data_IF_155421954787
#
_entry.id   IF_155421954787
#
_cell.length_a   1.000
_cell.length_b   1.000
_cell.length_c   1.000
_cell.angle_alpha   90.00
_cell.angle_beta   90.00
_cell.angle_gamma   90.00
#
_symmetry.space_group_name_H-M   'P 1'
#
loop_
_entity.id
_entity.type
_entity.pdbx_description
1 polymer ?
2 polymer ?
3 water ?
#
# COMPACT_ATOMS: atom_id res chain seq x y z
N UNK A 1 -26.99 14.18 5.91
CA UNK A 1 -25.85 13.24 5.71
C UNK A 1 -25.79 12.25 6.87
N UNK A 2 -26.19 11.02 6.59
CA UNK A 2 -26.18 9.94 7.59
C UNK A 2 -24.73 9.65 7.94
N UNK A 3 -24.37 9.76 9.22
CA UNK A 3 -23.00 9.45 9.63
C UNK A 3 -22.87 7.97 10.10
N UNK A 4 -21.68 7.42 9.91
CA UNK A 4 -21.39 6.05 10.25
C UNK A 4 -20.27 5.94 11.25
N UNK A 5 -20.59 5.38 12.41
CA UNK A 5 -19.60 5.17 13.43
C UNK A 5 -19.21 3.69 13.40
N UNK A 6 -17.96 3.44 13.08
CA UNK A 6 -17.46 2.09 13.00
C UNK A 6 -16.58 1.79 14.21
N UNK A 7 -16.68 0.58 14.74
CA UNK A 7 -15.88 0.28 15.91
C UNK A 7 -15.45 -1.19 15.98
N UNK A 8 -14.22 -1.46 16.43
CA UNK A 8 -13.12 -0.61 16.91
C UNK A 8 -12.21 -0.12 15.78
N UNK A 9 -11.31 0.81 16.09
CA UNK A 9 -10.41 1.34 15.08
C UNK A 9 -9.35 0.31 14.68
N UNK A 10 -8.82 -0.44 15.64
CA UNK A 10 -7.83 -1.46 15.36
C UNK A 10 -8.00 -2.55 16.41
N UNK A 11 -7.56 -3.78 16.09
CA UNK A 11 -7.67 -4.90 17.03
C UNK A 11 -6.87 -6.11 16.57
N UNK A 12 -6.63 -7.02 17.51
CA UNK A 12 -5.89 -8.24 17.21
C UNK A 12 -6.50 -9.43 17.95
N UNK A 13 -6.34 -10.61 17.36
CA UNK A 13 -6.82 -11.86 17.91
C UNK A 13 -5.85 -12.96 17.44
N UNK A 14 -5.87 -14.11 18.10
CA UNK A 14 -5.00 -15.23 17.71
C UNK A 14 -5.80 -16.10 16.76
N UNK A 15 -5.11 -16.80 15.86
CA UNK A 15 -5.80 -17.68 14.91
C UNK A 15 -6.88 -18.51 15.59
N UNK A 16 -7.95 -18.78 14.86
CA UNK A 16 -9.03 -19.54 15.43
C UNK A 16 -10.02 -18.66 16.18
N UNK A 17 -9.51 -17.66 16.90
CA UNK A 17 -10.38 -16.73 17.63
C UNK A 17 -11.37 -16.14 16.63
N UNK A 18 -12.39 -15.46 17.14
CA UNK A 18 -13.37 -14.82 16.27
C UNK A 18 -13.46 -13.35 16.69
N UNK A 19 -13.52 -12.45 15.70
CA UNK A 19 -13.59 -11.01 15.98
C UNK A 19 -14.91 -10.47 15.44
N UNK A 20 -15.43 -9.44 16.11
CA UNK A 20 -16.68 -8.80 15.72
C UNK A 20 -16.43 -7.31 15.56
N UNK A 21 -16.81 -6.79 14.40
CA UNK A 21 -16.58 -5.40 14.09
C UNK A 21 -17.93 -4.74 13.99
N UNK A 22 -18.10 -3.53 14.49
CA UNK A 22 -19.42 -2.93 14.39
C UNK A 22 -19.43 -1.56 13.76
N UNK A 23 -20.59 -1.19 13.26
CA UNK A 23 -20.81 0.06 12.62
C UNK A 23 -22.21 0.47 13.03
N UNK A 24 -22.38 1.72 13.40
CA UNK A 24 -23.71 2.23 13.74
C UNK A 24 -23.96 3.50 12.87
N UNK A 25 -25.18 3.60 12.33
CA UNK A 25 -25.59 4.70 11.47
C UNK A 25 -26.36 5.71 12.29
N UNK A 26 -26.30 6.97 11.88
CA UNK A 26 -26.96 8.07 12.60
C UNK A 26 -28.47 7.98 12.51
N UNK A 27 -28.97 7.05 11.69
CA UNK A 27 -30.40 6.80 11.53
C UNK A 27 -30.63 5.44 10.86
N UNK A 28 -31.87 4.98 10.93
CA UNK A 28 -32.24 3.70 10.38
C UNK A 28 -31.97 3.58 8.89
N UNK A 29 -31.07 2.68 8.51
CA UNK A 29 -30.80 2.54 7.09
C UNK A 29 -31.45 1.31 6.51
N UNK A 30 -32.25 0.65 7.33
CA UNK A 30 -32.97 -0.51 6.85
C UNK A 30 -32.11 -1.59 6.18
N UNK A 31 -31.00 -1.96 6.80
CA UNK A 31 -30.15 -3.00 6.25
C UNK A 31 -29.44 -2.68 4.94
N UNK A 32 -29.57 -1.45 4.44
CA UNK A 32 -28.86 -1.06 3.18
C UNK A 32 -27.42 -0.74 3.56
N UNK A 33 -26.68 -1.78 3.91
CA UNK A 33 -25.35 -1.62 4.41
C UNK A 33 -24.49 -2.71 3.81
N UNK A 34 -23.20 -2.43 3.65
CA UNK A 34 -22.33 -3.43 3.10
C UNK A 34 -20.96 -3.34 3.72
N UNK A 35 -20.27 -4.46 3.74
CA UNK A 35 -18.94 -4.50 4.29
C UNK A 35 -17.89 -4.75 3.21
N UNK A 36 -16.70 -4.20 3.43
CA UNK A 36 -15.60 -4.39 2.51
C UNK A 36 -14.30 -4.76 3.20
N UNK A 37 -13.43 -5.43 2.47
CA UNK A 37 -12.10 -5.80 2.96
C UNK A 37 -11.09 -5.12 2.05
N UNK A 38 -10.04 -4.56 2.65
CA UNK A 38 -9.02 -3.95 1.83
C UNK A 38 -7.68 -4.36 2.37
N UNK A 39 -6.89 -5.02 1.55
CA UNK A 39 -5.55 -5.39 1.99
C UNK A 39 -4.61 -4.30 1.48
N UNK A 40 -3.37 -4.28 1.98
CA UNK A 40 -2.33 -3.31 1.61
C UNK A 40 -2.13 -3.10 0.12
N UNK A 41 -1.91 -1.85 -0.27
CA UNK A 41 -1.71 -1.50 -1.68
C UNK A 41 -2.63 -2.31 -2.57
N UNK A 42 -3.90 -2.38 -2.22
CA UNK A 42 -4.84 -3.14 -3.02
C UNK A 42 -6.18 -2.44 -2.99
N UNK A 43 -7.05 -2.74 -3.94
CA UNK A 43 -8.36 -2.11 -3.97
C UNK A 43 -9.31 -2.88 -3.05
N UNK A 44 -10.40 -2.23 -2.62
CA UNK A 44 -11.32 -2.94 -1.74
C UNK A 44 -12.12 -4.04 -2.46
N UNK A 45 -12.59 -5.01 -1.68
CA UNK A 45 -13.35 -6.16 -2.17
C UNK A 45 -14.63 -6.36 -1.31
N UNK A 46 -15.79 -6.40 -1.96
CA UNK A 46 -17.06 -6.56 -1.26
C UNK A 46 -17.13 -7.82 -0.41
N UNK A 47 -17.61 -7.70 0.81
CA UNK A 47 -17.73 -8.85 1.70
C UNK A 47 -19.16 -9.26 1.98
N UNK A 48 -20.04 -8.29 2.23
CA UNK A 48 -21.44 -8.54 2.54
C UNK A 48 -22.22 -7.39 1.95
N UNK A 49 -23.50 -7.62 1.65
CA UNK A 49 -24.42 -6.59 1.15
C UNK A 49 -25.78 -6.84 1.82
N UNK A 50 -26.65 -5.83 1.82
CA UNK A 50 -27.95 -5.92 2.48
C UNK A 50 -27.73 -6.47 3.90
N UNK A 51 -26.75 -5.91 4.61
CA UNK A 51 -26.44 -6.31 5.97
C UNK A 51 -26.03 -7.76 6.23
N UNK A 52 -26.71 -8.71 5.60
CA UNK A 52 -26.44 -10.14 5.86
C UNK A 52 -25.99 -11.06 4.69
N UNK A 53 -26.17 -10.62 3.44
CA UNK A 53 -25.77 -11.41 2.26
C UNK A 53 -24.27 -11.45 1.93
N UNK A 54 -23.73 -12.66 1.83
CA UNK A 54 -22.33 -12.81 1.46
C UNK A 54 -22.19 -12.55 -0.03
N UNK A 55 -21.01 -12.04 -0.43
CA UNK A 55 -20.72 -11.77 -1.84
C UNK A 55 -20.14 -13.04 -2.44
N UNK A 56 -20.19 -13.16 -3.75
CA UNK A 56 -19.68 -14.33 -4.41
C UNK A 56 -18.22 -14.62 -4.05
N UNK A 57 -17.88 -15.90 -3.98
CA UNK A 57 -16.53 -16.31 -3.67
C UNK A 57 -16.16 -16.10 -2.23
N UNK A 58 -17.06 -15.49 -1.46
CA UNK A 58 -16.80 -15.22 -0.06
C UNK A 58 -17.09 -16.42 0.84
N UNK A 59 -16.17 -16.71 1.76
CA UNK A 59 -16.28 -17.82 2.71
C UNK A 59 -17.46 -17.70 3.67
N UNK A 60 -17.76 -18.82 4.32
CA UNK A 60 -18.84 -18.94 5.28
C UNK A 60 -18.47 -18.28 6.61
N UNK A 61 -17.19 -18.39 6.97
CA UNK A 61 -16.70 -17.83 8.22
C UNK A 61 -16.84 -16.29 8.37
N UNK A 62 -17.36 -15.64 7.34
CA UNK A 62 -17.59 -14.20 7.35
C UNK A 62 -19.11 -14.08 7.40
N UNK A 63 -19.68 -13.42 8.41
CA UNK A 63 -21.14 -13.26 8.43
C UNK A 63 -21.58 -11.88 8.90
N UNK A 64 -22.75 -11.45 8.45
CA UNK A 64 -23.25 -10.15 8.84
C UNK A 64 -24.53 -10.18 9.63
N UNK A 65 -24.61 -9.35 10.67
CA UNK A 65 -25.82 -9.24 11.48
C UNK A 65 -26.26 -7.79 11.72
N UNK A 66 -27.38 -7.67 12.42
CA UNK A 66 -27.90 -6.36 12.72
C UNK A 66 -29.07 -5.93 11.87
N UNK A 67 -29.61 -4.78 12.22
CA UNK A 67 -30.76 -4.21 11.52
C UNK A 67 -30.96 -2.80 12.10
N UNK A 68 -31.83 -2.01 11.48
CA UNK A 68 -32.08 -0.66 11.97
C UNK A 68 -30.91 0.31 11.78
N UNK A 69 -30.17 0.53 12.86
CA UNK A 69 -29.05 1.45 12.88
C UNK A 69 -27.79 0.76 13.31
N UNK A 70 -27.94 -0.46 13.80
CA UNK A 70 -26.80 -1.20 14.34
C UNK A 70 -26.47 -2.41 13.51
N UNK A 71 -25.20 -2.53 13.15
CA UNK A 71 -24.74 -3.61 12.28
C UNK A 71 -23.42 -4.20 12.75
N UNK A 72 -23.12 -5.44 12.36
CA UNK A 72 -21.83 -6.02 12.75
C UNK A 72 -21.28 -7.07 11.80
N UNK A 73 -19.96 -7.12 11.71
CA UNK A 73 -19.31 -8.08 10.85
C UNK A 73 -18.64 -9.07 11.77
N UNK A 74 -18.92 -10.34 11.57
CA UNK A 74 -18.27 -11.31 12.42
C UNK A 74 -17.47 -12.26 11.56
N UNK A 75 -16.24 -12.51 11.99
CA UNK A 75 -15.34 -13.41 11.28
C UNK A 75 -15.06 -14.42 12.36
N UNK A 76 -15.68 -15.59 12.26
CA UNK A 76 -15.49 -16.60 13.29
C UNK A 76 -14.09 -17.16 13.38
N UNK A 77 -13.72 -18.09 12.51
CA UNK A 77 -12.37 -18.69 12.58
C UNK A 77 -11.28 -17.93 11.83
N UNK A 78 -10.62 -17.01 12.55
CA UNK A 78 -9.57 -16.14 12.03
C UNK A 78 -8.39 -16.77 11.29
N UNK A 79 -8.16 -16.35 10.05
CA UNK A 79 -7.03 -16.86 9.27
C UNK A 79 -5.94 -15.80 9.04
N UNK A 80 -4.68 -16.20 9.09
CA UNK A 80 -3.58 -15.26 8.91
C UNK A 80 -3.71 -14.37 7.67
N UNK A 81 -4.49 -14.80 6.68
CA UNK A 81 -4.67 -13.99 5.48
C UNK A 81 -5.86 -13.03 5.66
N UNK A 82 -6.40 -13.00 6.87
CA UNK A 82 -7.48 -12.10 7.18
C UNK A 82 -6.94 -10.72 7.62
N UNK A 83 -5.61 -10.56 7.69
CA UNK A 83 -5.01 -9.28 8.06
C UNK A 83 -5.40 -8.26 7.03
N UNK A 84 -6.08 -7.20 7.46
CA UNK A 84 -6.54 -6.18 6.55
C UNK A 84 -7.31 -5.10 7.32
N UNK A 85 -7.92 -4.20 6.54
CA UNK A 85 -8.73 -3.14 7.10
C UNK A 85 -10.10 -3.39 6.52
N UNK A 86 -11.14 -3.25 7.35
CA UNK A 86 -12.51 -3.46 6.90
C UNK A 86 -13.32 -2.20 6.99
N UNK A 87 -14.20 -1.97 6.02
CA UNK A 87 -15.03 -0.78 6.01
C UNK A 87 -16.50 -1.16 5.78
N UNK A 88 -17.39 -0.40 6.43
CA UNK A 88 -18.81 -0.62 6.20
C UNK A 88 -19.19 0.60 5.37
N UNK A 89 -20.26 0.47 4.61
CA UNK A 89 -20.72 1.56 3.77
C UNK A 89 -22.22 1.55 3.84
N UNK A 90 -22.83 2.72 3.98
CA UNK A 90 -24.28 2.74 4.01
C UNK A 90 -24.82 3.42 2.78
N UNK A 91 -25.87 2.80 2.22
CA UNK A 91 -26.58 3.35 1.08
C UNK A 91 -28.06 3.50 1.38
N UNK A 92 -28.36 3.80 2.64
CA UNK A 92 -29.72 4.04 3.09
C UNK A 92 -30.17 5.28 2.35
N UNK A 93 -29.21 6.17 2.12
CA UNK A 93 -29.47 7.36 1.32
C UNK A 93 -28.22 8.08 0.83
N UNK A 94 -28.37 8.75 -0.31
CA UNK A 94 -27.27 9.50 -0.89
C UNK A 94 -27.20 10.84 -0.21
N UNK A 95 -25.97 11.33 0.00
CA UNK A 95 -24.75 10.62 -0.38
C UNK A 95 -24.43 9.44 0.51
N UNK A 96 -23.90 8.38 -0.10
CA UNK A 96 -23.51 7.18 0.65
C UNK A 96 -22.24 7.51 1.45
N UNK A 97 -22.03 6.85 2.58
CA UNK A 97 -20.83 7.09 3.38
C UNK A 97 -20.16 5.82 3.95
N UNK A 98 -18.84 5.87 4.07
CA UNK A 98 -18.06 4.76 4.66
C UNK A 98 -17.81 5.00 6.14
N UNK A 99 -17.61 3.92 6.90
CA UNK A 99 -17.23 4.03 8.29
C UNK A 99 -15.74 4.38 8.19
N UNK A 100 -15.08 4.70 9.30
CA UNK A 100 -13.67 5.07 9.27
C UNK A 100 -12.79 3.85 9.25
N UNK A 101 -13.40 2.68 9.19
CA UNK A 101 -12.63 1.45 9.13
C UNK A 101 -12.03 0.88 10.39
N UNK A 102 -11.69 -0.40 10.29
CA UNK A 102 -11.11 -1.16 11.39
C UNK A 102 -9.91 -1.90 10.85
N UNK A 103 -8.77 -1.64 11.46
CA UNK A 103 -7.53 -2.29 11.08
C UNK A 103 -7.36 -3.56 11.93
N UNK A 104 -7.49 -4.72 11.27
CA UNK A 104 -7.39 -6.02 11.94
C UNK A 104 -6.08 -6.72 11.75
N UNK A 105 -5.44 -7.08 12.86
CA UNK A 105 -4.15 -7.79 12.83
C UNK A 105 -4.16 -9.13 13.57
N UNK A 106 -3.28 -10.04 13.15
CA UNK A 106 -3.18 -11.37 13.74
C UNK A 106 -2.21 -11.40 14.89
N UNK A 107 -2.68 -11.97 16.00
CA UNK A 107 -1.91 -12.07 17.22
C UNK A 107 -1.27 -13.44 17.32
N UNK A 108 -0.05 -13.59 16.79
CA UNK A 108 0.63 -14.87 16.83
C UNK A 108 1.59 -15.00 18.02
N UNK A 109 2.72 -15.68 17.80
CA UNK A 109 3.70 -15.91 18.85
C UNK A 109 5.03 -15.19 18.56
N UNK A 110 5.68 -14.70 19.61
CA UNK A 110 6.93 -13.99 19.46
C UNK A 110 7.87 -14.68 18.46
N UNK A 111 8.61 -13.87 17.71
CA UNK A 111 9.51 -14.41 16.72
C UNK A 111 10.64 -13.43 16.48
N UNK A 112 11.88 -13.91 16.57
CA UNK A 112 13.04 -13.08 16.38
C UNK A 112 13.32 -12.85 14.90
N UNK A 113 13.85 -11.67 14.56
CA UNK A 113 14.15 -11.32 13.16
C UNK A 113 15.31 -12.09 12.58
N UNK A 114 15.59 -11.83 11.31
CA UNK A 114 16.72 -12.43 10.61
C UNK A 114 17.34 -11.21 9.97
N UNK A 115 18.38 -10.71 10.63
CA UNK A 115 19.09 -9.52 10.20
C UNK A 115 20.10 -9.77 9.08
N UNK A 116 20.26 -8.78 8.21
CA UNK A 116 21.20 -8.84 7.11
C UNK A 116 21.70 -7.44 6.74
N UNK A 117 22.89 -7.09 7.22
CA UNK A 117 23.48 -5.77 6.94
C UNK A 117 24.10 -5.80 5.55
N UNK A 118 24.01 -4.70 4.82
CA UNK A 118 24.57 -4.68 3.49
C UNK A 118 25.44 -3.46 3.29
N UNK A 119 26.62 -3.66 2.67
CA UNK A 119 27.58 -2.58 2.40
C UNK A 119 27.20 -1.76 1.17
N UNK A 120 27.46 -0.44 1.19
CA UNK A 120 27.14 0.39 0.04
C UNK A 120 27.70 -0.20 -1.25
N UNK A 121 27.09 0.13 -2.38
CA UNK A 121 27.54 -0.40 -3.66
C UNK A 121 28.55 0.53 -4.31
N UNK A 122 29.20 0.05 -5.37
CA UNK A 122 30.20 0.88 -6.05
C UNK A 122 29.49 1.98 -6.82
N UNK A 123 28.50 1.61 -7.63
CA UNK A 123 27.77 2.61 -8.41
C UNK A 123 27.26 3.72 -7.50
N UNK A 124 26.90 3.36 -6.27
CA UNK A 124 26.41 4.36 -5.33
C UNK A 124 27.58 5.23 -4.90
N UNK A 125 28.67 4.56 -4.54
CA UNK A 125 29.88 5.26 -4.12
C UNK A 125 30.42 6.07 -5.30
N UNK A 126 30.10 5.63 -6.52
CA UNK A 126 30.54 6.33 -7.72
C UNK A 126 30.04 7.77 -7.61
N UNK A 127 29.00 7.93 -6.81
CA UNK A 127 28.37 9.23 -6.53
C UNK A 127 28.62 9.51 -5.05
N UNK A 128 28.95 10.76 -4.73
CA UNK A 128 29.23 11.15 -3.35
C UNK A 128 28.12 10.88 -2.33
N UNK A 129 27.84 9.60 -2.12
CA UNK A 129 26.80 9.17 -1.18
C UNK A 129 26.91 7.66 -0.94
N UNK A 130 26.63 7.24 0.29
CA UNK A 130 26.70 5.83 0.65
C UNK A 130 25.56 5.47 1.60
N UNK A 131 25.02 4.27 1.44
CA UNK A 131 23.93 3.84 2.29
C UNK A 131 24.21 2.44 2.82
N UNK A 132 23.86 2.22 4.07
CA UNK A 132 24.08 0.94 4.67
C UNK A 132 22.71 0.42 5.08
N UNK A 133 22.12 -0.43 4.25
CA UNK A 133 20.81 -0.97 4.58
C UNK A 133 20.94 -2.23 5.39
N UNK A 134 20.07 -2.33 6.39
CA UNK A 134 19.99 -3.46 7.30
C UNK A 134 18.56 -3.96 7.17
N UNK A 135 18.42 -5.28 7.07
CA UNK A 135 17.10 -5.90 6.95
C UNK A 135 16.79 -6.73 8.18
N UNK A 136 15.65 -6.48 8.80
CA UNK A 136 15.25 -7.29 9.93
C UNK A 136 14.02 -7.98 9.35
N UNK A 137 14.15 -9.26 8.98
CA UNK A 137 13.03 -9.97 8.38
C UNK A 137 12.29 -10.99 9.21
N UNK A 138 10.99 -11.03 8.98
CA UNK A 138 10.04 -11.90 9.65
C UNK A 138 10.20 -12.03 11.15
N UNK A 139 9.57 -11.12 11.87
CA UNK A 139 9.62 -11.13 13.31
C UNK A 139 8.24 -10.72 13.85
N UNK A 140 8.03 -10.90 15.14
CA UNK A 140 6.78 -10.54 15.80
C UNK A 140 7.05 -10.60 17.29
N UNK A 141 6.50 -9.64 18.05
CA UNK A 141 5.65 -8.53 17.57
C UNK A 141 6.35 -7.51 16.63
N UNK A 142 5.54 -6.54 16.16
CA UNK A 142 5.98 -5.48 15.24
C UNK A 142 6.93 -4.44 15.79
N UNK A 143 6.80 -4.11 17.07
CA UNK A 143 7.67 -3.09 17.64
C UNK A 143 9.13 -3.57 17.81
N UNK A 144 10.09 -2.70 17.52
CA UNK A 144 11.51 -3.05 17.64
C UNK A 144 12.43 -1.84 17.48
N UNK A 145 13.49 -1.81 18.28
CA UNK A 145 14.50 -0.75 18.23
C UNK A 145 15.61 -1.14 17.27
N UNK A 146 16.19 -0.15 16.61
CA UNK A 146 17.29 -0.39 15.67
C UNK A 146 18.42 0.58 15.98
N UNK A 147 19.60 0.07 16.29
CA UNK A 147 20.71 0.98 16.59
C UNK A 147 21.90 0.74 15.69
N UNK A 148 22.55 1.81 15.27
CA UNK A 148 23.74 1.73 14.42
C UNK A 148 24.98 2.19 15.18
N UNK A 149 26.10 1.54 14.89
CA UNK A 149 27.34 1.91 15.54
C UNK A 149 28.44 2.04 14.50
N UNK A 150 28.89 3.27 14.30
CA UNK A 150 29.98 3.57 13.37
C UNK A 150 31.21 3.18 14.17
N UNK A 151 31.94 2.18 13.68
CA UNK A 151 33.10 1.70 14.44
C UNK A 151 32.47 1.25 15.75
N UNK A 152 32.99 1.76 16.86
CA UNK A 152 32.45 1.37 18.15
C UNK A 152 31.41 2.31 18.76
N UNK A 153 31.46 3.57 18.38
CA UNK A 153 30.53 4.55 18.94
C UNK A 153 29.31 4.85 18.08
N UNK A 154 28.38 5.57 18.68
CA UNK A 154 27.16 5.99 18.04
C UNK A 154 27.30 7.48 17.76
N UNK A 155 27.22 7.87 16.50
CA UNK A 155 27.33 9.28 16.14
C UNK A 155 26.20 9.65 15.19
N UNK A 156 25.77 10.91 15.21
CA UNK A 156 24.70 11.30 14.32
C UNK A 156 25.15 11.41 12.87
N UNK A 157 24.27 10.98 11.99
CA UNK A 157 24.47 11.00 10.54
C UNK A 157 23.07 10.90 9.90
N UNK A 158 22.39 9.75 10.01
CA UNK A 158 21.07 9.63 9.40
C UNK A 158 20.47 8.24 9.23
N UNK A 159 19.37 7.97 9.93
CA UNK A 159 18.73 6.67 9.89
C UNK A 159 17.26 6.69 9.44
N UNK A 160 16.93 5.78 8.53
CA UNK A 160 15.59 5.69 8.02
C UNK A 160 15.03 4.28 8.12
N UNK A 161 13.90 4.13 8.81
CA UNK A 161 13.22 2.85 9.00
C UNK A 161 11.90 2.73 8.24
N UNK A 162 11.68 1.55 7.67
CA UNK A 162 10.46 1.28 6.92
C UNK A 162 9.99 -0.15 7.24
N UNK A 163 8.71 -0.26 7.61
CA UNK A 163 8.06 -1.51 7.99
C UNK A 163 7.06 -1.92 6.91
N UNK A 164 6.96 -3.22 6.67
CA UNK A 164 6.01 -3.76 5.73
C UNK A 164 4.80 -4.00 6.63
N UNK A 165 3.66 -4.27 6.02
CA UNK A 165 2.44 -4.59 6.74
C UNK A 165 2.57 -6.05 7.14
N UNK A 166 1.68 -6.52 8.01
CA UNK A 166 1.74 -7.89 8.46
C UNK A 166 1.64 -8.92 7.32
N UNK A 167 2.35 -10.03 7.50
CA UNK A 167 2.39 -11.10 6.51
C UNK A 167 1.14 -11.97 6.51
N UNK A 168 0.62 -12.27 5.32
CA UNK A 168 -0.59 -13.10 5.19
C UNK A 168 -0.30 -14.55 5.55
N UNK A 169 0.91 -14.99 5.21
CA UNK A 169 1.32 -16.35 5.45
C UNK A 169 1.78 -16.66 6.88
N UNK A 170 2.84 -15.99 7.34
CA UNK A 170 3.35 -16.26 8.67
C UNK A 170 2.99 -15.24 9.74
N UNK A 171 2.27 -14.20 9.34
CA UNK A 171 1.82 -13.17 10.28
C UNK A 171 2.93 -12.40 10.98
N UNK A 172 4.06 -12.23 10.30
CA UNK A 172 5.16 -11.49 10.87
C UNK A 172 5.24 -10.10 10.21
N UNK A 173 6.22 -9.32 10.64
CA UNK A 173 6.44 -7.99 10.09
C UNK A 173 7.91 -7.96 9.69
N UNK A 174 8.26 -7.08 8.76
CA UNK A 174 9.66 -6.91 8.33
C UNK A 174 9.97 -5.43 8.29
N UNK A 175 11.25 -5.09 8.47
CA UNK A 175 11.65 -3.70 8.49
C UNK A 175 13.03 -3.47 7.89
N UNK A 176 13.22 -2.30 7.30
CA UNK A 176 14.52 -2.01 6.77
C UNK A 176 15.03 -0.72 7.42
N UNK A 177 16.26 -0.77 7.91
CA UNK A 177 16.88 0.40 8.52
C UNK A 177 18.01 0.75 7.57
N UNK A 178 18.02 1.98 7.08
CA UNK A 178 19.05 2.39 6.16
C UNK A 178 19.83 3.56 6.74
N UNK A 179 21.13 3.35 6.96
CA UNK A 179 21.98 4.40 7.49
C UNK A 179 22.48 5.20 6.29
N UNK A 180 22.22 6.50 6.25
CA UNK A 180 22.67 7.29 5.10
C UNK A 180 23.98 7.96 5.44
N UNK A 181 24.82 8.15 4.45
CA UNK A 181 26.15 8.76 4.62
C UNK A 181 26.66 9.42 3.35
N UNK A 182 27.67 10.27 3.50
CA UNK A 182 28.29 10.91 2.34
C UNK A 182 29.49 10.02 2.04
N UNK A 183 29.76 9.81 0.76
CA UNK A 183 30.87 8.97 0.33
C UNK A 183 32.13 9.10 1.20
N UNK A 184 32.67 10.30 1.25
CA UNK A 184 33.88 10.56 2.02
C UNK A 184 33.75 10.34 3.52
N UNK A 185 32.54 10.46 4.05
CA UNK A 185 32.34 10.22 5.47
C UNK A 185 32.45 8.73 5.69
N UNK A 186 32.10 7.97 4.66
CA UNK A 186 32.13 6.51 4.73
C UNK A 186 33.53 5.91 4.57
N UNK A 187 34.34 6.56 3.74
CA UNK A 187 35.70 6.12 3.46
C UNK A 187 36.65 6.36 4.64
N UNK A 188 36.08 6.57 5.83
CA UNK A 188 36.89 6.79 7.02
C UNK A 188 36.77 5.65 8.01
N UNK A 189 35.74 5.72 8.86
CA UNK A 189 35.49 4.70 9.87
C UNK A 189 35.53 3.32 9.22
N UNK A 190 35.55 2.25 10.01
CA UNK A 190 35.64 0.93 9.41
C UNK A 190 34.69 -0.18 9.85
N UNK A 191 34.20 -0.15 11.09
CA UNK A 191 33.28 -1.21 11.51
C UNK A 191 31.83 -0.76 11.72
N UNK A 192 31.04 -0.87 10.66
CA UNK A 192 29.64 -0.49 10.69
C UNK A 192 28.81 -1.64 11.22
N UNK A 193 27.83 -1.32 12.05
CA UNK A 193 27.01 -2.33 12.67
C UNK A 193 25.57 -1.91 12.96
N UNK A 194 24.61 -2.79 12.66
CA UNK A 194 23.22 -2.49 12.99
C UNK A 194 22.74 -3.51 14.02
N UNK A 195 22.23 -2.97 15.13
CA UNK A 195 21.71 -3.76 16.25
C UNK A 195 20.20 -3.70 16.34
N UNK A 196 19.61 -4.73 16.94
CA UNK A 196 18.17 -4.80 17.10
C UNK A 196 17.79 -5.33 18.49
N UNK A 197 16.80 -4.72 19.13
CA UNK A 197 16.37 -5.17 20.46
C UNK A 197 14.92 -5.68 20.43
N UNK A 204 20.20 -8.02 22.99
CA UNK A 204 20.21 -7.46 21.63
C UNK A 204 20.66 -8.46 20.56
N UNK A 205 20.57 -8.02 19.29
CA UNK A 205 20.98 -8.81 18.13
C UNK A 205 21.85 -7.94 17.23
N UNK A 206 22.97 -8.50 16.79
CA UNK A 206 23.87 -7.71 15.98
C UNK A 206 24.42 -8.40 14.74
N UNK A 207 24.78 -7.57 13.76
CA UNK A 207 25.36 -8.01 12.49
C UNK A 207 26.15 -6.81 12.00
N UNK A 208 27.37 -7.06 11.51
CA UNK A 208 28.19 -5.97 11.01
C UNK A 208 29.21 -6.38 9.96
N UNK A 209 29.98 -5.40 9.48
CA UNK A 209 30.99 -5.66 8.47
C UNK A 209 32.01 -4.53 8.44
N UNK A 210 33.22 -4.85 7.99
CA UNK A 210 34.30 -3.86 7.90
C UNK A 210 34.58 -3.47 6.45
N UNK B 1 -15.17 -10.36 -19.68
CA UNK B 1 -14.99 -9.96 -18.25
C UNK B 1 -15.22 -8.47 -18.11
N UNK B 2 -15.65 -8.08 -16.91
CA UNK B 2 -15.90 -6.68 -16.59
C UNK B 2 -14.65 -6.01 -16.02
N UNK B 3 -14.13 -5.02 -16.73
CA UNK B 3 -12.96 -4.30 -16.25
C UNK B 3 -13.21 -2.81 -16.20
N UNK B 4 -12.31 -2.11 -15.50
CA UNK B 4 -12.35 -0.66 -15.35
C UNK B 4 -10.90 -0.15 -15.41
N UNK B 5 -10.47 0.42 -16.52
CA UNK B 5 -9.09 0.91 -16.60
C UNK B 5 -8.97 2.38 -16.26
N UNK B 6 -8.06 2.72 -15.33
CA UNK B 6 -7.88 4.11 -14.93
C UNK B 6 -6.60 4.70 -15.45
N UNK B 7 -6.63 6.01 -15.72
CA UNK B 7 -5.49 6.75 -16.22
C UNK B 7 -4.27 6.60 -15.31
N UNK B 8 -3.11 6.88 -15.89
CA UNK B 8 -1.85 6.74 -15.16
C UNK B 8 -1.52 7.73 -14.07
N UNK B 9 -0.55 7.36 -13.26
CA UNK B 9 -0.08 8.22 -12.20
C UNK B 9 0.10 9.63 -12.79
N UNK B 10 -0.35 10.64 -12.07
CA UNK B 10 -0.20 12.00 -12.57
C UNK B 10 0.46 12.88 -11.53
N UNK B 11 1.42 13.68 -11.97
CA UNK B 11 2.12 14.63 -11.11
C UNK B 11 1.77 15.96 -11.75
N UNK B 12 1.25 16.91 -10.97
CA UNK B 12 0.91 18.24 -11.48
C UNK B 12 1.28 19.26 -10.41
N UNK B 13 1.37 20.53 -10.78
CA UNK B 13 1.76 21.58 -9.86
C UNK B 13 0.55 22.16 -9.11
N UNK B 14 0.78 22.73 -7.92
CA UNK B 14 -0.29 23.31 -7.11
C UNK B 14 -1.04 24.38 -7.88
N UNK B 15 -2.37 24.29 -7.78
CA UNK B 15 -3.28 25.21 -8.42
C UNK B 15 -3.74 24.76 -9.79
N UNK B 16 -3.20 23.65 -10.26
CA UNK B 16 -3.59 23.15 -11.57
C UNK B 16 -4.99 22.53 -11.56
N UNK B 17 -5.42 22.02 -12.72
CA UNK B 17 -6.71 21.37 -12.88
C UNK B 17 -6.57 20.02 -13.59
N UNK B 18 -7.06 18.94 -13.00
CA UNK B 18 -6.98 17.63 -13.68
C UNK B 18 -8.31 16.99 -13.93
N UNK B 19 -8.26 15.96 -14.76
CA UNK B 19 -9.46 15.25 -15.11
C UNK B 19 -9.07 13.81 -15.36
N UNK B 20 -9.19 12.98 -14.33
CA UNK B 20 -8.83 11.55 -14.43
C UNK B 20 -9.96 10.79 -15.13
N UNK B 21 -9.62 9.66 -15.76
CA UNK B 21 -10.64 8.87 -16.44
C UNK B 21 -10.70 7.43 -15.95
N UNK B 22 -11.87 6.83 -16.15
CA UNK B 22 -12.20 5.46 -15.76
C UNK B 22 -13.00 4.92 -16.94
N UNK B 23 -12.36 4.02 -17.66
CA UNK B 23 -12.96 3.41 -18.85
C UNK B 23 -13.44 1.99 -18.57
N UNK B 24 -14.72 1.78 -18.87
CA UNK B 24 -15.33 0.49 -18.66
C UNK B 24 -15.23 -0.37 -19.90
N UNK B 25 -15.29 -1.68 -19.69
CA UNK B 25 -15.28 -2.65 -20.77
C UNK B 25 -16.00 -3.88 -20.21
N UNK B 26 -16.83 -4.51 -21.04
CA UNK B 26 -17.54 -5.69 -20.58
C UNK B 26 -18.93 -5.37 -20.10
N UNK B 27 -19.26 -4.09 -20.07
CA UNK B 27 -20.59 -3.71 -19.65
C UNK B 27 -20.86 -2.31 -20.09
N UNK B 28 -22.09 -1.85 -19.93
CA UNK B 28 -22.40 -0.51 -20.37
C UNK B 28 -22.66 0.42 -19.20
N UNK B 29 -21.78 1.40 -19.01
CA UNK B 29 -21.90 2.36 -17.90
C UNK B 29 -23.23 3.09 -17.84
N UNK B 30 -23.95 3.10 -18.94
CA UNK B 30 -25.27 3.72 -19.00
C UNK B 30 -26.18 2.99 -17.99
N UNK B 31 -25.83 1.73 -17.73
CA UNK B 31 -26.59 0.88 -16.82
C UNK B 31 -26.30 0.97 -15.34
N UNK B 32 -25.19 1.59 -14.96
CA UNK B 32 -24.88 1.67 -13.53
C UNK B 32 -24.56 3.07 -13.04
N UNK B 33 -24.35 3.19 -11.74
CA UNK B 33 -23.95 4.45 -11.16
C UNK B 33 -22.46 4.24 -11.01
N UNK B 34 -21.64 5.23 -11.35
CA UNK B 34 -20.20 5.04 -11.16
C UNK B 34 -19.80 5.97 -10.02
N UNK B 35 -18.88 5.52 -9.18
CA UNK B 35 -18.44 6.34 -8.06
C UNK B 35 -16.95 6.63 -8.08
N UNK B 36 -16.60 7.72 -7.41
CA UNK B 36 -15.22 8.09 -7.25
C UNK B 36 -14.89 8.14 -5.75
N UNK B 37 -13.76 7.54 -5.40
CA UNK B 37 -13.32 7.49 -4.03
C UNK B 37 -11.87 7.95 -3.93
N UNK B 38 -11.56 8.63 -2.83
CA UNK B 38 -10.21 9.12 -2.57
C UNK B 38 -9.67 8.40 -1.35
N UNK B 39 -8.38 8.09 -1.37
CA UNK B 39 -7.74 7.44 -0.24
C UNK B 39 -6.29 7.88 -0.05
N UNK B 40 -6.04 8.66 1.01
CA UNK B 40 -4.68 9.12 1.27
C UNK B 40 -3.84 8.02 1.88
N UNK B 41 -2.51 8.16 1.79
CA UNK B 41 -1.56 7.20 2.35
C UNK B 41 -1.97 6.71 3.73
N UNK B 42 -2.03 5.39 3.87
CA UNK B 42 -2.42 4.72 5.11
C UNK B 42 -3.68 5.23 5.78
N UNK B 43 -4.62 5.75 5.00
CA UNK B 43 -5.87 6.27 5.54
C UNK B 43 -7.12 5.59 4.97
N UNK B 44 -8.30 6.09 5.36
CA UNK B 44 -9.55 5.50 4.92
C UNK B 44 -10.10 5.85 3.56
N UNK B 45 -11.25 5.25 3.24
CA UNK B 45 -11.96 5.45 1.98
C UNK B 45 -12.92 6.63 2.13
N UNK B 46 -13.01 7.50 1.13
CA UNK B 46 -13.90 8.67 1.19
C UNK B 46 -14.59 8.86 -0.13
N UNK B 47 -15.90 8.71 -0.16
CA UNK B 47 -16.63 8.88 -1.39
C UNK B 47 -16.68 10.34 -1.77
N UNK B 48 -16.61 10.60 -3.07
CA UNK B 48 -16.65 11.96 -3.59
C UNK B 48 -18.03 12.20 -4.13
N UNK B 49 -18.51 11.23 -4.89
CA UNK B 49 -19.82 11.36 -5.49
C UNK B 49 -20.07 10.25 -6.50
N UNK B 50 -21.19 10.35 -7.21
CA UNK B 50 -21.54 9.34 -8.20
C UNK B 50 -22.25 9.92 -9.36
N UNK B 51 -22.28 9.18 -10.46
CA UNK B 51 -23.01 9.70 -11.60
C UNK B 51 -23.85 8.60 -12.26
N UNK B 52 -24.96 9.02 -12.86
CA UNK B 52 -25.81 8.10 -13.60
C UNK B 52 -25.58 8.50 -15.09
N UNK B 53 -24.72 7.77 -15.82
CA UNK B 53 -24.47 8.14 -17.22
C UNK B 53 -25.70 8.38 -18.12
N UNK B 54 -26.81 7.68 -17.84
CA UNK B 54 -28.03 7.80 -18.65
C UNK B 54 -28.54 9.22 -18.83
N UNK B 55 -28.79 9.92 -17.73
CA UNK B 55 -29.33 11.27 -17.75
C UNK B 55 -28.26 12.31 -17.38
N UNK B 56 -27.13 11.83 -16.89
CA UNK B 56 -26.06 12.74 -16.51
C UNK B 56 -26.15 13.23 -15.08
N UNK B 57 -27.12 12.71 -14.33
CA UNK B 57 -27.29 13.15 -12.96
C UNK B 57 -26.19 12.73 -11.98
N UNK B 58 -25.85 13.65 -11.09
CA UNK B 58 -24.82 13.42 -10.08
C UNK B 58 -25.21 13.89 -8.67
N UNK B 59 -24.50 13.34 -7.67
CA UNK B 59 -24.67 13.71 -6.27
C UNK B 59 -23.26 13.64 -5.66
N UNK B 60 -22.89 14.64 -4.88
CA UNK B 60 -21.57 14.69 -4.23
C UNK B 60 -21.62 14.74 -2.70
N UNK B 61 -20.66 14.08 -2.09
CA UNK B 61 -20.47 14.18 -0.64
C UNK B 61 -20.12 15.71 -0.56
N UNK B 62 -20.84 16.48 0.26
CA UNK B 62 -20.62 17.93 0.43
C UNK B 62 -19.18 18.44 0.61
N UNK B 63 -18.31 17.59 1.14
CA UNK B 63 -16.91 17.95 1.38
C UNK B 63 -16.22 18.27 0.02
N UNK B 64 -16.72 17.63 -1.03
CA UNK B 64 -16.19 17.73 -2.39
C UNK B 64 -17.01 18.51 -3.39
N UNK B 65 -18.10 19.07 -2.91
CA UNK B 65 -19.00 19.83 -3.76
C UNK B 65 -18.31 20.92 -4.59
N UNK B 66 -17.22 21.49 -4.08
CA UNK B 66 -16.51 22.55 -4.82
C UNK B 66 -15.13 22.17 -5.32
N UNK B 67 -14.73 20.93 -5.09
CA UNK B 67 -13.44 20.44 -5.51
C UNK B 67 -13.57 19.55 -6.73
N UNK B 68 -14.61 18.73 -6.74
CA UNK B 68 -14.81 17.77 -7.80
C UNK B 68 -16.00 18.04 -8.69
N UNK B 69 -15.94 17.44 -9.87
CA UNK B 69 -16.97 17.54 -10.88
C UNK B 69 -16.87 16.25 -11.69
N UNK B 70 -17.83 15.34 -11.50
CA UNK B 70 -17.86 14.07 -12.19
C UNK B 70 -18.69 14.13 -13.46
N UNK B 71 -18.16 13.54 -14.53
CA UNK B 71 -18.81 13.49 -15.84
C UNK B 71 -18.69 12.10 -16.46
N UNK B 72 -19.48 11.87 -17.50
CA UNK B 72 -19.47 10.59 -18.15
C UNK B 72 -19.74 10.74 -19.63
N UNK B 73 -19.24 9.79 -20.40
CA UNK B 73 -19.43 9.80 -21.84
C UNK B 73 -19.92 8.40 -22.12
N UNK B 74 -21.22 8.29 -22.41
CA UNK B 74 -21.81 7.00 -22.66
C UNK B 74 -21.12 6.44 -23.91
N UNK B 75 -20.78 7.35 -24.82
CA UNK B 75 -20.04 6.98 -26.00
C UNK B 75 -18.57 7.05 -25.60
N UNK B 76 -17.97 5.87 -25.45
CA UNK B 76 -16.59 5.64 -25.06
C UNK B 76 -16.60 4.87 -23.75
N UNK B 77 -17.79 4.77 -23.17
CA UNK B 77 -17.94 4.05 -21.91
C UNK B 77 -16.90 4.60 -20.93
N UNK B 78 -16.93 5.90 -20.70
CA UNK B 78 -15.95 6.54 -19.83
C UNK B 78 -16.51 7.54 -18.83
N UNK B 79 -15.99 7.49 -17.62
CA UNK B 79 -16.41 8.38 -16.55
C UNK B 79 -15.20 9.25 -16.15
N UNK B 80 -15.43 10.53 -15.91
CA UNK B 80 -14.33 11.39 -15.56
C UNK B 80 -14.44 11.98 -14.20
N UNK B 81 -13.31 12.38 -13.63
CA UNK B 81 -13.26 12.99 -12.32
C UNK B 81 -12.37 14.21 -12.35
N UNK B 82 -12.98 15.41 -12.38
CA UNK B 82 -12.23 16.67 -12.39
C UNK B 82 -12.03 17.31 -11.01
N UNK B 83 -10.77 17.62 -10.69
CA UNK B 83 -10.37 18.24 -9.42
C UNK B 83 -9.67 19.55 -9.73
N UNK B 84 -10.20 20.66 -9.19
CA UNK B 84 -9.65 21.99 -9.45
C UNK B 84 -8.86 22.59 -8.28
N UNK B 85 -8.17 23.70 -8.52
CA UNK B 85 -7.37 24.37 -7.48
C UNK B 85 -6.58 23.36 -6.67
N UNK B 86 -5.83 22.50 -7.34
CA UNK B 86 -5.10 21.46 -6.61
C UNK B 86 -4.11 21.90 -5.53
N UNK B 87 -4.16 21.18 -4.41
CA UNK B 87 -3.29 21.44 -3.27
C UNK B 87 -2.72 20.10 -2.84
N UNK B 88 -1.79 20.10 -1.91
CA UNK B 88 -1.19 18.85 -1.49
C UNK B 88 -2.26 18.00 -0.77
N UNK B 89 -3.32 18.67 -0.35
CA UNK B 89 -4.41 18.03 0.37
C UNK B 89 -5.10 17.07 -0.58
N UNK B 90 -4.90 17.31 -1.88
CA UNK B 90 -5.49 16.52 -2.90
C UNK B 90 -4.57 15.36 -3.33
N UNK B 91 -3.38 15.29 -2.79
CA UNK B 91 -2.45 14.21 -3.17
C UNK B 91 -2.89 12.86 -2.59
N UNK B 92 -3.22 11.91 -3.47
CA UNK B 92 -3.69 10.60 -3.02
C UNK B 92 -4.05 9.65 -4.17
N UNK B 93 -4.69 8.52 -3.79
CA UNK B 93 -5.12 7.53 -4.76
C UNK B 93 -6.60 7.71 -5.00
N UNK B 94 -7.01 7.75 -6.28
CA UNK B 94 -8.43 7.92 -6.64
C UNK B 94 -9.04 6.71 -7.30
N UNK B 95 -10.17 6.22 -6.79
CA UNK B 95 -10.78 5.05 -7.39
C UNK B 95 -12.15 5.29 -7.97
N UNK B 96 -12.48 4.56 -9.04
CA UNK B 96 -13.81 4.61 -9.61
C UNK B 96 -14.37 3.21 -9.36
N UNK B 97 -15.67 3.16 -9.10
CA UNK B 97 -16.31 1.89 -8.79
C UNK B 97 -17.71 1.82 -9.35
N UNK B 98 -18.08 0.62 -9.79
CA UNK B 98 -19.41 0.39 -10.30
C UNK B 98 -20.34 0.03 -9.13
N UNK B 99 -21.51 0.65 -9.13
CA UNK B 99 -22.48 0.42 -8.08
C UNK B 99 -23.72 -0.29 -8.63
N UNK B 100 -23.76 -1.60 -8.43
CA UNK B 100 -24.89 -2.40 -8.90
C UNK B 100 -26.18 -1.97 -8.20
N UNK B 101 -26.02 -1.37 -7.02
CA UNK B 101 -27.09 -0.89 -6.16
C UNK B 101 -27.16 -1.69 -4.86
N UNK B 102 -26.38 -2.77 -4.78
CA UNK B 102 -26.34 -3.58 -3.57
C UNK B 102 -24.93 -3.52 -3.00
N UNK B 103 -23.95 -3.36 -3.89
CA UNK B 103 -22.57 -3.24 -3.48
C UNK B 103 -21.75 -2.68 -4.62
N UNK B 104 -20.45 -2.54 -4.39
CA UNK B 104 -19.56 -2.07 -5.42
C UNK B 104 -18.93 -3.36 -5.89
N UNK B 105 -19.27 -3.87 -7.06
CA UNK B 105 -18.69 -5.13 -7.49
C UNK B 105 -17.43 -5.01 -8.33
N UNK B 106 -17.16 -3.81 -8.85
CA UNK B 106 -15.94 -3.64 -9.62
C UNK B 106 -15.18 -2.35 -9.29
N UNK B 107 -13.90 -2.49 -9.02
CA UNK B 107 -13.10 -1.32 -8.70
C UNK B 107 -12.01 -1.11 -9.74
N UNK B 108 -11.71 0.15 -10.05
CA UNK B 108 -10.63 0.41 -10.98
C UNK B 108 -9.34 0.13 -10.19
N UNK B 109 -8.22 0.02 -10.89
CA UNK B 109 -6.96 -0.26 -10.21
C UNK B 109 -6.49 0.97 -9.44
N UNK B 110 -7.16 2.11 -9.65
CA UNK B 110 -6.81 3.34 -8.95
C UNK B 110 -5.75 4.21 -9.62
N UNK B 111 -5.92 5.53 -9.49
CA UNK B 111 -4.97 6.47 -10.07
C UNK B 111 -4.28 7.31 -9.01
N UNK B 112 -2.95 7.32 -9.04
CA UNK B 112 -2.13 8.06 -8.08
C UNK B 112 -1.88 9.50 -8.51
N UNK B 113 -2.53 10.45 -7.84
CA UNK B 113 -2.38 11.86 -8.13
C UNK B 113 -1.45 12.51 -7.10
N UNK B 114 -0.42 13.16 -7.60
CA UNK B 114 0.50 13.83 -6.71
C UNK B 114 0.46 15.34 -6.99
N UNK B 115 0.28 16.16 -5.97
CA UNK B 115 0.28 17.60 -6.22
C UNK B 115 1.55 18.10 -5.56
N UNK B 116 2.45 18.62 -6.38
CA UNK B 116 3.73 19.10 -5.91
C UNK B 116 4.51 19.94 -6.92
N UNK B 117 5.60 20.54 -6.48
CA UNK B 117 6.42 21.36 -7.34
C UNK B 117 7.65 20.61 -7.81
N UNK B 118 7.97 19.52 -7.12
CA UNK B 118 9.11 18.67 -7.43
C UNK B 118 9.06 18.18 -8.87
N UNK B 119 10.23 17.87 -9.42
CA UNK B 119 10.31 17.39 -10.78
C UNK B 119 10.39 15.87 -10.85
N UNK B 120 9.89 15.32 -11.95
CA UNK B 120 9.94 13.88 -12.11
C UNK B 120 11.41 13.51 -12.14
N UNK B 121 11.76 12.41 -11.49
CA UNK B 121 13.14 11.98 -11.46
C UNK B 121 13.23 10.47 -11.40
N UNK B 122 14.04 9.88 -12.28
CA UNK B 122 14.19 8.41 -12.31
C UNK B 122 15.02 7.98 -11.14
N UNK B 123 14.83 6.72 -10.71
CA UNK B 123 15.61 6.23 -9.59
C UNK B 123 16.94 5.65 -10.04
N UNK B 124 17.83 5.41 -9.08
CA UNK B 124 19.11 4.80 -9.33
C UNK B 124 18.83 3.49 -8.66
N UNK B 125 19.40 2.40 -9.17
CA UNK B 125 19.14 1.09 -8.58
C UNK B 125 20.46 0.40 -8.29
N UNK B 126 20.78 0.32 -7.01
CA UNK B 126 22.03 -0.27 -6.58
C UNK B 126 21.80 -1.66 -5.98
N UNK B 127 22.47 -2.70 -6.53
CA UNK B 127 22.31 -4.06 -6.00
C UNK B 127 22.93 -4.15 -4.63
N UNK B 128 22.38 -5.04 -3.81
CA UNK B 128 22.88 -5.20 -2.46
C UNK B 128 23.23 -6.66 -2.21
N UNK B 129 24.50 -6.97 -2.36
CA UNK B 129 25.00 -8.32 -2.16
C UNK B 129 25.64 -8.40 -0.77
N UNK B 130 25.60 -9.58 -0.16
CA UNK B 130 26.17 -9.82 1.17
C UNK B 130 27.54 -9.16 1.42
N UNK B 131 28.55 -9.57 0.68
CA UNK B 131 29.87 -9.01 0.85
C UNK B 131 30.61 -9.40 2.11
N UNK B 132 30.24 -10.54 2.71
CA UNK B 132 30.88 -11.01 3.94
C UNK B 132 30.58 -12.48 4.30
N UNK B 133 29.37 -12.75 4.77
CA UNK B 133 28.95 -14.10 5.15
C UNK B 133 30.10 -14.95 5.66
N UNK B 137 25.74 -22.03 6.24
CA UNK B 137 24.93 -20.89 5.86
C UNK B 137 23.73 -21.37 5.04
N UNK B 138 22.65 -21.76 5.72
CA UNK B 138 21.46 -22.26 5.03
C UNK B 138 20.77 -21.26 4.09
N UNK B 139 20.45 -20.07 4.62
CA UNK B 139 19.77 -19.04 3.84
C UNK B 139 20.68 -17.94 3.26
N UNK B 140 20.17 -17.25 2.23
CA UNK B 140 20.91 -16.16 1.58
C UNK B 140 19.96 -15.01 1.27
N UNK B 141 20.18 -13.88 1.92
CA UNK B 141 19.31 -12.74 1.68
C UNK B 141 20.02 -11.65 0.93
N UNK B 142 19.39 -11.14 -0.11
CA UNK B 142 19.96 -10.03 -0.84
C UNK B 142 18.85 -9.04 -1.16
N UNK B 143 19.25 -7.82 -1.48
CA UNK B 143 18.26 -6.80 -1.76
C UNK B 143 18.57 -5.89 -2.92
N UNK B 144 17.65 -4.95 -3.15
CA UNK B 144 17.76 -3.98 -4.24
C UNK B 144 17.48 -2.62 -3.59
N UNK B 145 18.15 -1.57 -4.03
CA UNK B 145 17.95 -0.25 -3.46
C UNK B 145 17.57 0.85 -4.45
N UNK B 146 16.28 1.16 -4.50
CA UNK B 146 15.77 2.18 -5.39
C UNK B 146 15.84 3.55 -4.73
N UNK B 147 16.84 4.34 -5.12
CA UNK B 147 17.03 5.65 -4.53
C UNK B 147 16.77 6.85 -5.41
N UNK B 148 16.17 7.88 -4.81
CA UNK B 148 15.92 9.11 -5.52
C UNK B 148 15.03 9.13 -6.74
N UNK B 149 13.77 8.74 -6.59
CA UNK B 149 12.84 8.83 -7.70
C UNK B 149 11.68 9.70 -7.22
N UNK B 150 10.90 10.20 -8.16
CA UNK B 150 9.73 11.00 -7.87
C UNK B 150 8.96 11.12 -9.17
N UNK B 151 7.60 11.05 -9.09
CA UNK B 151 6.78 10.87 -7.89
C UNK B 151 6.53 9.37 -7.67
N UNK B 152 5.58 9.05 -6.81
CA UNK B 152 5.29 7.65 -6.59
C UNK B 152 4.39 7.24 -7.73
N UNK B 153 4.38 5.95 -8.06
CA UNK B 153 5.16 4.89 -7.41
C UNK B 153 6.15 4.15 -8.32
N UNK B 154 6.77 3.12 -7.76
CA UNK B 154 7.67 2.25 -8.50
C UNK B 154 7.23 0.82 -8.22
N UNK B 155 7.49 -0.08 -9.15
CA UNK B 155 7.20 -1.48 -8.88
C UNK B 155 8.50 -2.24 -8.95
N UNK B 156 8.60 -3.28 -8.14
CA UNK B 156 9.81 -4.07 -8.11
C UNK B 156 9.56 -5.57 -8.21
N UNK B 157 10.21 -6.18 -9.20
CA UNK B 157 10.09 -7.61 -9.42
C UNK B 157 11.47 -8.26 -9.48
N UNK B 158 11.49 -9.58 -9.27
CA UNK B 158 12.72 -10.35 -9.33
C UNK B 158 12.61 -11.45 -10.37
N UNK B 159 13.55 -11.47 -11.31
CA UNK B 159 13.58 -12.45 -12.41
C UNK B 159 12.36 -12.23 -13.29
N UNK B 160 11.84 -11.00 -13.24
CA UNK B 160 10.66 -10.62 -14.00
C UNK B 160 9.39 -11.34 -13.54
N UNK B 161 9.28 -11.58 -12.24
CA UNK B 161 8.10 -12.24 -11.73
C UNK B 161 8.37 -13.58 -11.09
N UNK B 162 9.34 -14.30 -11.66
CA UNK B 162 9.73 -15.61 -11.15
C UNK B 162 10.19 -15.41 -9.73
N UNK B 163 9.88 -16.36 -8.85
CA UNK B 163 10.27 -16.25 -7.45
C UNK B 163 9.39 -15.22 -6.76
N UNK B 164 8.40 -15.71 -6.02
CA UNK B 164 7.46 -14.84 -5.34
C UNK B 164 7.67 -14.78 -3.84
N UNK B 165 7.56 -15.93 -3.17
CA UNK B 165 7.76 -15.96 -1.73
C UNK B 165 9.18 -15.54 -1.39
N UNK B 166 9.43 -15.31 -0.10
CA UNK B 166 10.75 -14.89 0.30
C UNK B 166 11.03 -13.49 -0.23
N UNK B 167 9.98 -12.73 -0.51
CA UNK B 167 10.13 -11.37 -1.01
C UNK B 167 9.53 -10.32 -0.07
N UNK B 168 10.27 -9.24 0.11
CA UNK B 168 9.83 -8.14 0.95
C UNK B 168 10.18 -6.80 0.30
N UNK B 169 9.17 -6.01 0.01
CA UNK B 169 9.46 -4.69 -0.52
C UNK B 169 8.88 -3.75 0.52
N UNK B 170 9.75 -2.92 1.06
CA UNK B 170 9.41 -1.95 2.08
C UNK B 170 8.86 -0.68 1.45
N UNK B 171 7.90 -0.03 2.13
CA UNK B 171 7.26 1.20 1.65
C UNK B 171 8.28 2.33 1.52
N UNK B 172 8.14 3.12 0.47
CA UNK B 172 9.04 4.22 0.25
C UNK B 172 8.85 5.31 1.29
N UNK B 173 9.93 6.02 1.56
CA UNK B 173 9.98 7.14 2.47
C UNK B 173 10.71 8.24 1.72
N UNK B 174 10.45 9.48 2.10
CA UNK B 174 11.06 10.66 1.50
C UNK B 174 12.45 10.85 2.13
N UNK B 175 13.50 10.66 1.36
CA UNK B 175 14.83 10.81 1.92
C UNK B 175 15.30 12.22 1.78
N UNK B 176 14.65 12.94 0.90
CA UNK B 176 14.98 14.34 0.68
C UNK B 176 13.78 14.85 -0.12
N UNK B 177 14.05 15.43 -1.29
CA UNK B 177 12.98 15.90 -2.15
C UNK B 177 12.48 14.66 -2.88
N UNK B 178 13.21 13.56 -2.73
CA UNK B 178 12.89 12.32 -3.44
C UNK B 178 12.52 11.12 -2.58
N UNK B 179 12.18 10.02 -3.25
CA UNK B 179 11.84 8.78 -2.56
C UNK B 179 12.94 7.76 -2.63
N UNK B 180 13.04 6.97 -1.58
CA UNK B 180 14.02 5.88 -1.47
C UNK B 180 13.23 4.65 -1.01
N UNK B 181 13.49 3.52 -1.62
CA UNK B 181 12.79 2.31 -1.30
C UNK B 181 13.75 1.13 -1.41
N UNK B 182 13.51 0.09 -0.63
CA UNK B 182 14.37 -1.08 -0.73
C UNK B 182 13.53 -2.34 -0.85
N UNK B 183 14.15 -3.40 -1.35
CA UNK B 183 13.46 -4.67 -1.49
C UNK B 183 14.43 -5.80 -1.17
N UNK B 184 13.94 -6.85 -0.52
CA UNK B 184 14.80 -7.95 -0.21
C UNK B 184 14.24 -9.26 -0.74
N UNK B 185 15.15 -10.14 -1.16
CA UNK B 185 14.82 -11.48 -1.66
C UNK B 185 15.62 -12.50 -0.84
N UNK B 186 15.05 -13.68 -0.67
CA UNK B 186 15.69 -14.74 0.10
C UNK B 186 15.66 -16.12 -0.57
N UNK B 187 16.73 -16.44 -1.30
CA UNK B 187 16.85 -17.71 -1.99
C UNK B 187 17.85 -18.63 -1.26
N UNK B 188 17.73 -19.95 -1.45
CA UNK B 188 18.65 -20.87 -0.77
C UNK B 188 20.08 -20.69 -1.29
N UNK B 189 21.04 -20.91 -0.40
CA UNK B 189 22.47 -20.76 -0.67
C UNK B 189 22.94 -21.10 -2.09
N UNK B 190 22.73 -22.36 -2.48
CA UNK B 190 23.10 -22.89 -3.79
C UNK B 190 22.68 -22.04 -4.98
N UNK B 191 21.58 -21.31 -4.81
CA UNK B 191 21.03 -20.48 -5.86
C UNK B 191 21.81 -19.21 -6.14
N UNK B 192 21.78 -18.27 -5.20
CA UNK B 192 22.47 -17.00 -5.36
C UNK B 192 23.67 -17.19 -6.28
N UNK B 193 24.64 -18.01 -5.89
CA UNK B 193 25.81 -18.21 -6.76
C UNK B 193 25.42 -18.67 -8.18
N UNK B 194 25.27 -19.99 -8.33
CA UNK B 194 24.92 -20.57 -9.62
C UNK B 194 23.89 -19.76 -10.40
N UNK B 195 22.69 -19.64 -9.85
CA UNK B 195 21.60 -18.91 -10.50
C UNK B 195 21.98 -17.46 -10.81
N UNK B 196 21.03 -16.73 -11.37
CA UNK B 196 21.21 -15.33 -11.71
C UNK B 196 20.03 -14.56 -11.12
N UNK B 197 20.29 -13.82 -10.05
CA UNK B 197 19.24 -13.02 -9.41
C UNK B 197 19.30 -11.56 -9.84
N UNK B 198 18.17 -11.09 -10.36
CA UNK B 198 18.04 -9.72 -10.84
C UNK B 198 16.77 -9.08 -10.30
N UNK B 199 16.80 -7.76 -10.11
CA UNK B 199 15.60 -7.04 -9.69
C UNK B 199 15.22 -6.13 -10.84
N UNK B 200 13.92 -6.03 -11.07
CA UNK B 200 13.37 -5.19 -12.11
C UNK B 200 12.66 -4.02 -11.46
N UNK B 201 12.96 -2.83 -11.93
CA UNK B 201 12.34 -1.62 -11.42
C UNK B 201 11.56 -0.96 -12.52
N UNK B 202 10.41 -0.40 -12.18
CA UNK B 202 9.62 0.30 -13.15
C UNK B 202 9.17 1.61 -12.53
N UNK B 203 9.51 2.71 -13.19
CA UNK B 203 9.10 4.02 -12.71
C UNK B 203 8.45 4.64 -13.90
N UNK B 204 7.20 4.25 -14.16
CA UNK B 204 6.39 4.73 -15.27
C UNK B 204 6.41 6.24 -15.46
N UNK B 205 6.27 6.97 -14.35
CA UNK B 205 6.28 8.43 -14.40
C UNK B 205 7.46 9.00 -15.22
N UNK B 206 8.56 8.26 -15.32
CA UNK B 206 9.72 8.70 -16.11
C UNK B 206 10.09 7.63 -17.12
N UNK B 207 9.11 6.81 -17.48
CA UNK B 207 9.26 5.71 -18.43
C UNK B 207 10.58 5.00 -18.23
N UNK B 208 10.91 4.76 -16.97
CA UNK B 208 12.15 4.09 -16.59
C UNK B 208 11.96 2.62 -16.25
N UNK B 209 12.74 1.78 -16.93
CA UNK B 209 12.72 0.35 -16.66
C UNK B 209 14.18 0.05 -16.43
N UNK B 210 14.45 -0.83 -15.48
CA UNK B 210 15.81 -1.18 -15.13
C UNK B 210 15.84 -2.58 -14.56
N UNK B 211 16.92 -3.28 -14.84
CA UNK B 211 17.12 -4.64 -14.34
C UNK B 211 18.50 -4.61 -13.71
N UNK B 212 18.61 -5.07 -12.47
CA UNK B 212 19.90 -5.06 -11.82
C UNK B 212 20.25 -6.45 -11.34
N UNK B 213 21.22 -7.03 -12.04
CA UNK B 213 21.75 -8.36 -11.76
C UNK B 213 22.59 -8.23 -10.51
N UNK B 214 22.36 -9.10 -9.54
CA UNK B 214 23.14 -9.04 -8.32
C UNK B 214 24.53 -9.59 -8.56
N UNK B 215 25.53 -8.97 -7.96
CA UNK B 215 26.94 -9.35 -8.12
C UNK B 215 27.71 -9.14 -6.81
N UNK B 216 28.58 -10.10 -6.43
CA UNK B 216 29.39 -10.02 -5.20
C UNK B 216 30.50 -8.96 -5.18
#
# INVERSE_FOLDING_TARGET
>A
DIKMTQSPSSMSASLGESVTITCKASRDIKSYLSWYQQKPWKSPKTLIYYATSLADGVPSRFSGSGSGQDYSLTISSLESDDTATYYCLQHGESPFTFGSGTKLELKRADAAPTVSIFPPSSEQLTSGGASVVCFLNNFYPKDINVKWKIDGSERQNGVLNSWTDQDSKDSTYSMSSTLTLTKDEYERHNSYTCEATHKTSTSPIVKSFN
>B
EVQLQQSGAELVRPGALVKLSCKASGFNIKDYYMHWVKQRPEQGLELIGWIDPENGNTIYDPKFQDKASITADTSSNTAYLQLSSLTSEDTAVYYCARDTAAYFDYWGQGTTLTVSSAKTTPPSVYPLAPGSAAQTNSMVTLGCLVKGYFPEPVTVTWNSGSLSSGVHTFPAVLQSDLYTLSSSVTVPSSTWPSETVTCNVAHPASSTKVDKKKIP
#
